data_IF_464201488636
#
_entry.id   IF_464201488636
#
_cell.length_a   1.000
_cell.length_b   1.000
_cell.length_c   1.000
_cell.angle_alpha   90.00
_cell.angle_beta   90.00
_cell.angle_gamma   90.00
#
_symmetry.space_group_name_H-M   'P 1'
#
loop_
_entity.id
_entity.type
_entity.pdbx_description
1 polymer ?
#
# COMPACT_ATOMS: atom_id res chain seq x y z
N UNK A 1 -9.62 -14.13 12.23
CA UNK A 1 -9.54 -12.47 12.03
C UNK A 1 -9.04 -12.65 13.92
N UNK A 2 -8.07 -12.18 13.98
CA UNK A 2 -7.28 -11.99 15.55
C UNK A 2 -6.57 -13.33 15.74
N UNK A 3 -6.01 -14.20 14.33
CA UNK A 3 -5.03 -15.49 14.56
C UNK A 3 -3.93 -15.09 14.00
N UNK A 4 -3.53 -13.82 13.20
CA UNK A 4 -2.33 -13.77 12.64
C UNK A 4 -2.77 -13.89 11.28
N UNK A 5 -1.58 -13.79 10.41
CA UNK A 5 -1.41 -14.37 8.64
C UNK A 5 -0.44 -14.99 8.67
N UNK A 6 -1.07 -16.06 7.50
CA UNK A 6 0.12 -16.99 7.36
C UNK A 6 0.38 -16.99 5.83
N UNK A 7 1.45 -17.91 5.58
CA UNK A 7 2.05 -18.47 4.12
C UNK A 7 2.78 -19.88 3.73
N UNK A 8 1.52 -20.93 3.29
CA UNK A 8 1.80 -22.01 3.47
C UNK A 8 2.32 -22.86 4.67
N UNK A 9 1.03 -22.25 5.55
CA UNK A 9 1.42 -22.57 7.24
C UNK A 9 2.55 -21.92 8.18
N UNK A 10 3.54 -21.09 7.78
CA UNK A 10 4.58 -20.73 8.26
C UNK A 10 3.69 -19.21 8.49
N UNK A 11 3.47 -18.38 10.01
CA UNK A 11 3.13 -16.74 9.80
C UNK A 11 3.92 -16.01 9.36
N UNK A 12 3.14 -14.99 8.57
CA UNK A 12 4.23 -13.87 8.00
C UNK A 12 4.00 -12.38 8.64
N UNK A 13 5.02 -11.49 8.82
CA UNK A 13 4.93 -10.35 8.96
C UNK A 13 5.18 -9.17 7.98
N UNK A 14 4.54 -8.24 8.21
CA UNK A 14 5.44 -7.27 7.37
C UNK A 14 6.65 -6.65 7.76
N UNK A 15 7.21 -5.76 6.34
CA UNK A 15 8.66 -5.58 6.92
C UNK A 15 8.94 -5.17 7.89
N UNK A 16 10.45 -4.63 8.40
CA UNK A 16 10.57 -4.03 9.37
C UNK A 16 11.67 -2.51 9.08
N UNK A 17 11.21 -2.21 7.92
CA UNK A 17 11.60 -0.99 7.65
C UNK A 17 11.35 0.23 8.01
N UNK A 18 11.89 1.12 8.87
CA UNK A 18 11.88 2.56 9.66
C UNK A 18 11.61 3.69 8.87
N UNK A 19 12.39 4.00 7.44
CA UNK A 19 12.46 5.21 7.02
C UNK A 19 11.83 4.62 5.77
N UNK A 20 11.45 5.73 4.64
CA UNK A 20 11.01 5.57 3.44
C UNK A 20 12.32 5.75 2.48
N UNK A 21 13.64 6.09 3.07
CA UNK A 21 14.77 6.02 2.16
C UNK A 21 15.53 4.95 1.78
N UNK A 22 14.63 3.85 3.01
CA UNK A 22 15.28 2.53 2.50
C UNK A 22 14.22 1.61 2.46
N UNK A 23 13.14 1.98 1.66
CA UNK A 23 12.02 0.76 1.58
C UNK A 23 11.66 1.12 0.38
N UNK A 24 10.89 -0.09 -0.51
CA UNK A 24 10.64 -0.65 -1.97
C UNK A 24 8.96 -0.37 -1.68
N UNK A 25 8.82 0.11 -2.52
CA UNK A 25 7.30 0.85 -2.88
C UNK A 25 6.86 0.40 -4.25
N UNK A 26 5.59 -0.41 -3.69
CA UNK A 26 4.84 -0.87 -5.37
C UNK A 26 3.53 0.04 -5.33
N UNK A 27 3.59 0.52 -6.76
CA UNK A 27 2.31 1.26 -7.06
C UNK A 27 1.49 0.55 -7.82
N UNK A 28 0.25 1.20 -7.96
CA UNK A 28 -0.55 1.33 -9.12
C UNK A 28 -1.16 2.76 -9.93
N UNK A 29 -1.36 2.38 -11.08
CA UNK A 29 -1.30 2.87 -11.98
C UNK A 29 -2.89 3.59 -11.57
N UNK A 30 -4.05 2.97 -11.34
CA UNK A 30 -5.27 3.32 -11.77
C UNK A 30 -5.71 3.27 -13.24
N UNK A 31 -5.47 2.23 -14.43
CA UNK A 31 -5.13 2.39 -15.36
C UNK A 31 -6.79 3.22 -15.99
N UNK A 32 -7.40 2.98 -15.72
CA UNK A 32 -8.67 3.36 -16.03
C UNK A 32 -9.65 4.26 -16.41
N UNK A 33 -8.39 5.15 -15.23
CA UNK A 33 -8.90 6.61 -14.96
C UNK A 33 -7.78 7.24 -15.45
N UNK A 34 -7.50 7.57 -16.27
CA UNK A 34 -6.35 8.57 -17.20
C UNK A 34 -6.69 9.80 -16.79
N UNK A 35 -7.56 10.43 -15.95
CA UNK A 35 -7.81 11.79 -15.91
C UNK A 35 -6.78 12.34 -14.29
N UNK A 36 -6.28 10.77 -13.85
CA UNK A 36 -5.26 10.97 -12.88
C UNK A 36 -3.89 10.88 -12.97
N UNK A 37 -3.61 10.60 -14.08
CA UNK A 37 -1.98 10.68 -15.31
C UNK A 37 -1.39 11.87 -14.24
N UNK A 38 -1.74 12.85 -14.35
CA UNK A 38 -0.54 13.94 -13.94
C UNK A 38 -0.53 13.88 -12.90
N UNK A 39 -1.49 13.46 -11.67
CA UNK A 39 -1.37 13.61 -10.33
C UNK A 39 -0.37 12.04 -10.17
N UNK A 40 -0.77 11.08 -10.65
CA UNK A 40 -0.05 9.80 -10.43
C UNK A 40 1.16 9.72 -10.62
N UNK A 41 1.59 10.49 -11.92
CA UNK A 41 3.35 10.84 -12.09
C UNK A 41 4.43 11.66 -11.20
N UNK A 42 3.32 12.42 -10.56
CA UNK A 42 3.77 13.46 -9.85
C UNK A 42 4.19 12.79 -8.39
N UNK A 43 3.07 11.77 -8.27
CA UNK A 43 3.65 11.74 -6.78
C UNK A 43 4.32 10.64 -6.82
N UNK A 44 4.48 9.44 -8.01
CA UNK A 44 5.17 8.70 -8.10
C UNK A 44 6.71 8.73 -8.31
N UNK A 45 6.74 10.35 -9.07
CA UNK A 45 8.38 10.63 -9.22
C UNK A 45 8.75 11.14 -7.52
N UNK A 46 7.90 12.14 -6.93
CA UNK A 46 8.04 12.28 -5.52
C UNK A 46 8.02 11.02 -4.69
N UNK A 47 7.74 9.98 -4.91
CA UNK A 47 7.97 8.79 -3.54
C UNK A 47 9.34 7.85 -4.37
N UNK A 48 9.38 8.18 -5.73
CA UNK A 48 10.69 7.89 -6.24
C UNK A 48 12.22 8.14 -5.82
N UNK A 49 11.73 9.69 -5.36
CA UNK A 49 13.05 10.35 -5.40
C UNK A 49 13.04 9.99 -3.55
N UNK A 50 12.25 9.32 -3.11
CA UNK A 50 12.36 9.49 -1.73
C UNK A 50 12.35 8.21 -0.91
N UNK A 51 12.28 7.42 -2.31
CA UNK A 51 12.48 5.32 -1.33
C UNK A 51 13.40 5.32 -1.95
N UNK A 52 13.71 3.95 -1.79
CA UNK A 52 14.68 3.07 -2.57
C UNK A 52 14.28 2.86 -3.65
N UNK A 53 13.70 2.35 -4.05
CA UNK A 53 12.97 2.04 -5.39
C UNK A 53 11.40 2.48 -5.74
N UNK A 54 10.83 1.85 -7.08
CA UNK A 54 9.42 1.61 -7.01
C UNK A 54 9.48 0.63 -7.96
N UNK A 55 7.89 -0.25 -7.61
CA UNK A 55 7.66 -1.45 -8.61
C UNK A 55 6.53 -1.30 -9.03
N UNK A 56 6.36 -1.63 -10.26
CA UNK A 56 4.44 -1.99 -10.36
C UNK A 56 4.55 -3.55 -11.05
N UNK A 57 3.46 -3.94 -9.87
CA UNK A 57 3.51 -5.56 -10.52
C UNK A 57 2.34 -5.63 -11.44
N UNK A 58 0.90 -4.62 -11.22
CA UNK A 58 -0.03 -4.64 -11.76
C UNK A 58 -1.15 -5.74 -11.32
N UNK A 59 -0.96 -5.89 -10.15
CA UNK A 59 -2.32 -6.96 -9.25
C UNK A 59 -2.27 -6.06 -7.84
N UNK A 60 -3.03 -5.35 -7.67
CA UNK A 60 -3.20 -4.88 -6.04
C UNK A 60 -3.43 -5.95 -5.29
N UNK A 61 -3.97 -6.83 -5.64
CA UNK A 61 -3.97 -8.62 -4.94
C UNK A 61 -2.34 -9.02 -4.53
N UNK A 62 -2.28 -9.00 -5.16
CA UNK A 62 -0.31 -9.70 -5.29
C UNK A 62 0.32 -8.39 -4.69
N UNK A 63 0.53 -6.80 -4.72
CA UNK A 63 1.11 -5.84 -4.30
C UNK A 63 0.71 -5.96 -2.46
N UNK A 64 -0.96 -6.12 -2.22
CA UNK A 64 -1.32 -6.32 -1.18
C UNK A 64 -0.22 -7.75 -0.42
N UNK A 65 -0.58 -8.18 -0.56
CA UNK A 65 0.01 -9.98 -0.86
C UNK A 65 1.81 -9.21 0.05
N UNK A 66 2.20 -9.12 -0.86
CA UNK A 66 3.61 -8.77 -0.67
C UNK A 66 4.30 -7.55 0.31
N UNK A 67 2.69 -6.67 0.62
CA UNK A 67 3.10 -6.25 1.35
C UNK A 67 3.15 -7.01 2.93
N UNK A 68 2.20 -7.58 3.11
CA UNK A 68 1.97 -8.63 4.18
C UNK A 68 2.62 -9.39 4.64
N UNK A 69 3.61 -10.05 4.09
CA UNK A 69 4.81 -10.72 4.05
C UNK A 69 6.22 -10.58 3.48
N UNK A 70 6.38 -9.05 4.32
CA UNK A 70 7.48 -8.28 4.09
C UNK A 70 8.71 -8.45 2.87
N UNK A 71 8.18 -8.10 2.05
CA UNK A 71 9.00 -8.52 0.44
C UNK A 71 8.93 -7.62 -0.10
N UNK A 72 7.94 -6.26 0.14
CA UNK A 72 7.78 -5.26 -0.06
C UNK A 72 7.42 -4.33 1.36
N UNK A 73 7.17 -3.07 1.32
CA UNK A 73 7.66 -2.30 2.56
C UNK A 73 6.11 -1.43 2.24
N UNK A 74 5.83 -0.81 1.53
CA UNK A 74 4.12 -0.36 1.05
C UNK A 74 3.61 -0.58 -0.53
N UNK A 75 2.33 -0.35 -0.56
CA UNK A 75 2.27 -0.54 -1.88
C UNK A 75 0.77 1.15 -1.84
N UNK A 76 0.84 1.27 -2.49
CA UNK A 76 -0.31 2.54 -3.03
C UNK A 76 -1.24 2.73 -4.25
N UNK A 77 -2.67 3.03 -4.32
CA UNK A 77 -3.27 3.22 -5.44
C UNK A 77 -4.18 4.12 -5.47
N UNK A 78 -4.41 5.50 -6.33
CA UNK A 78 -5.16 6.44 -6.34
C UNK A 78 -6.97 5.81 -6.20
N UNK A 79 -7.10 4.92 -6.75
CA UNK A 79 -8.65 4.08 -7.21
C UNK A 79 -8.45 2.78 -6.62
N UNK A 80 -9.54 1.83 -5.79
CA UNK A 80 -9.29 1.03 -5.86
C UNK A 80 -10.48 0.33 -5.55
N UNK A 81 -11.08 -0.49 -5.93
CA UNK A 81 -12.36 -1.38 -5.72
C UNK A 81 -12.62 -2.06 -4.81
N UNK A 82 -13.85 -2.22 -3.89
CA UNK A 82 -13.82 -3.08 -2.59
C UNK A 82 -13.56 -4.10 -2.38
N UNK A 83 -13.63 -4.82 -3.36
CA UNK A 83 -13.10 -6.16 -4.18
C UNK A 83 -11.66 -6.43 -4.45
N UNK A 84 -10.96 -5.30 -4.47
CA UNK A 84 -9.73 -5.71 -4.52
C UNK A 84 -8.65 -5.37 -3.40
N UNK A 85 -9.46 -5.20 -1.99
CA UNK A 85 -8.80 -4.51 -0.89
C UNK A 85 -8.99 -5.07 0.17
N UNK A 86 -10.29 -5.61 0.65
CA UNK A 86 -10.93 -5.90 1.48
C UNK A 86 -10.66 -6.85 2.44
N UNK A 87 -10.21 -8.45 1.31
CA UNK A 87 -9.38 -9.54 2.19
C UNK A 87 -8.25 -9.27 2.58
N UNK A 88 -7.28 -8.29 1.55
CA UNK A 88 -5.70 -8.24 1.83
C UNK A 88 -5.71 -7.21 3.04
N UNK A 89 -6.59 -6.14 2.90
CA UNK A 89 -6.54 -5.35 3.95
C UNK A 89 -6.59 -5.90 5.59
N UNK A 90 -7.55 -6.87 5.49
CA UNK A 90 -7.25 -7.81 7.12
C UNK A 90 -5.92 -8.62 7.23
N UNK A 91 -5.42 -8.97 5.85
CA UNK A 91 -4.14 -9.89 5.69
C UNK A 91 -3.05 -9.09 6.48
N UNK A 92 -3.03 -7.57 5.76
CA UNK A 92 -2.25 -7.02 6.19
C UNK A 92 -1.98 -6.77 8.18
N UNK A 93 -3.30 -6.16 8.26
CA UNK A 93 -3.47 -5.88 9.44
C UNK A 93 -3.13 -6.81 10.49
N UNK A 94 -3.58 -8.21 9.89
CA UNK A 94 -2.88 -9.50 10.92
C UNK A 94 -1.49 -10.26 11.32
N UNK A 95 -0.56 -9.31 9.88
CA UNK A 95 -0.01 -9.43 9.76
C UNK A 95 1.28 -7.88 10.60
N UNK A 96 0.42 -7.17 11.43
CA UNK A 96 1.30 -5.96 11.51
C UNK A 96 1.36 -4.98 11.05
N UNK A 97 0.97 -4.68 9.83
CA UNK A 97 0.80 -3.69 9.05
C UNK A 97 -0.53 -2.88 8.98
N UNK A 98 -0.43 -1.63 8.41
CA UNK A 98 -1.58 -1.05 8.60
C UNK A 98 -2.29 -0.24 7.11
N UNK A 99 -3.30 -0.31 6.87
CA UNK A 99 -4.06 0.53 5.39
C UNK A 99 -4.98 1.24 6.07
N UNK A 100 -4.78 1.91 5.10
CA UNK A 100 -5.78 3.63 5.13
C UNK A 100 -6.08 4.42 3.78
N UNK A 101 -6.68 5.09 4.00
CA UNK A 101 -6.62 6.16 2.55
C UNK A 101 -5.33 6.75 2.50
N UNK A 102 -5.77 7.96 1.58
CA UNK A 102 -4.61 9.10 1.38
C UNK A 102 -4.48 10.14 2.57
N UNK A 103 -5.69 10.07 3.32
CA UNK A 103 -5.72 11.27 4.33
C UNK A 103 -5.62 10.43 5.49
N UNK A 104 -5.05 8.87 5.19
CA UNK A 104 -4.81 7.74 7.14
C UNK A 104 -5.48 7.67 7.40
N UNK A 105 -7.00 7.42 6.82
CA UNK A 105 -8.25 7.07 7.86
C UNK A 105 -8.62 5.66 7.22
N UNK A 106 -9.56 4.99 8.20
CA UNK A 106 -10.28 3.82 7.33
C UNK A 106 -10.90 3.94 6.11
N UNK A 107 -10.30 2.30 5.27
CA UNK A 107 -11.20 2.49 4.48
C UNK A 107 -12.71 2.49 4.16
N UNK A 108 -13.39 3.21 3.66
CA UNK A 108 -14.92 2.77 4.00
C UNK A 108 -15.17 1.59 3.29
N UNK A 109 -16.62 0.75 4.02
CA UNK A 109 -16.74 -0.47 3.70
C UNK A 109 -17.32 -0.20 2.17
N UNK A 110 -17.55 -1.08 1.30
CA UNK A 110 -17.60 -1.66 0.26
C UNK A 110 -18.05 -0.11 -0.50
N UNK A 111 -16.87 0.46 -0.54
CA UNK A 111 -16.57 1.96 -1.69
C UNK A 111 -15.43 1.58 -2.21
N UNK A 112 -15.56 2.25 -3.47
CA UNK A 112 -14.07 2.33 -4.16
C UNK A 112 -13.19 3.38 -3.34
N UNK A 113 -11.84 4.00 -3.61
CA UNK A 113 -11.22 4.66 -3.11
C UNK A 113 -9.75 4.06 -2.81
N UNK A 114 -9.31 5.14 -2.53
CA UNK A 114 -7.73 5.82 -2.26
C UNK A 114 -7.13 4.35 -0.99
N UNK A 115 -6.17 3.60 -1.17
CA UNK A 115 -5.70 2.79 -0.83
C UNK A 115 -3.85 2.81 -0.52
N UNK A 116 -3.65 3.18 0.72
CA UNK A 116 -2.28 2.84 1.06
C UNK A 116 -2.22 1.90 2.25
N UNK A 117 -1.03 0.67 1.67
CA UNK A 117 -1.15 0.06 2.34
C UNK A 117 0.34 -0.12 2.93
N UNK A 118 0.80 -0.01 3.96
CA UNK A 118 2.60 -0.37 4.74
C UNK A 118 2.36 -1.12 5.67
N UNK A 119 4.17 -1.16 6.04
CA UNK A 119 4.18 -1.43 7.39
C UNK A 119 3.79 -0.67 8.95
N UNK A 120 3.27 0.05 8.48
CA UNK A 120 3.14 0.97 9.68
C UNK A 120 4.13 2.01 10.64
N UNK A 121 5.13 1.93 9.62
CA UNK A 121 6.16 2.82 10.25
C UNK A 121 6.80 3.80 9.02
N UNK A 122 6.57 3.22 8.31
CA UNK A 122 7.11 4.45 7.00
C UNK A 122 5.32 4.79 6.45
N UNK A 123 4.47 4.60 6.91
CA UNK A 123 3.07 5.33 6.37
C UNK A 123 3.33 6.31 6.31
N UNK A 124 3.65 7.24 7.69
CA UNK A 124 3.58 8.61 7.96
C UNK A 124 4.53 9.19 6.86
N UNK A 125 5.24 8.81 6.67
CA UNK A 125 6.24 9.62 5.79
C UNK A 125 5.37 9.58 4.02
N UNK A 126 4.90 8.55 3.73
CA UNK A 126 4.26 8.57 2.67
C UNK A 126 2.85 8.99 2.59
N UNK A 127 2.56 9.11 3.70
CA UNK A 127 0.88 9.90 3.80
C UNK A 127 1.42 11.77 3.94
N UNK A 128 2.30 11.85 3.94
CA UNK A 128 2.73 13.26 3.85
C UNK A 128 2.94 13.96 2.54
N UNK A 129 3.36 12.77 1.77
CA UNK A 129 3.40 12.95 -0.07
C UNK A 129 2.01 12.54 -0.48
N UNK A 130 1.66 11.54 -0.26
CA UNK A 130 -0.04 11.64 -0.87
C UNK A 130 -0.64 12.20 -0.43
N UNK A 131 -1.18 12.88 0.79
CA UNK A 131 -2.26 13.73 1.13
C UNK A 131 -2.00 15.38 0.92
N UNK A 132 -0.82 15.76 0.48
CA UNK A 132 -0.31 17.00 -0.87
C UNK A 132 -0.60 16.89 -1.78
N UNK A 133 -0.84 16.28 -2.68
CA UNK A 133 -1.10 16.53 -4.00
C UNK A 133 -2.84 15.80 -3.75
#
# INVERSE_FOLDING_TARGET
KGEGAFLNDEPIHVSGAETLSESLVTIGTSPYYHELADWNFKVFKEVFLSCQDIRRLGSAALDMAYVACGRVDAFFEAILQPWDFSAAKLLIEEAGGKVTDFAGKELPVGMPGAVLAGNGKINEELLRILSEK
#
